data_IF_203247586039
#
_entry.id   IF_203247586039
#
_cell.length_a   1.000
_cell.length_b   1.000
_cell.length_c   1.000
_cell.angle_alpha   90.00
_cell.angle_beta   90.00
_cell.angle_gamma   90.00
#
_symmetry.space_group_name_H-M   'P 1'
#
loop_
_entity.id
_entity.type
_entity.pdbx_description
1 polymer ?
#
# COMPACT_ATOMS: atom_id res chain seq x y z
N UNK A 1 24.34 -2.20 1.16
CA UNK A 1 23.65 -0.55 2.45
C UNK A 1 22.66 -0.17 1.00
N UNK A 2 21.90 0.61 2.45
CA UNK A 2 20.82 1.28 2.48
C UNK A 2 19.90 0.97 2.86
N UNK A 3 19.50 0.88 3.91
CA UNK A 3 17.96 0.99 4.29
C UNK A 3 17.13 1.59 3.82
N UNK A 4 16.54 1.30 2.51
CA UNK A 4 15.49 2.17 1.78
C UNK A 4 14.72 2.93 2.59
N UNK A 5 13.73 2.56 3.22
CA UNK A 5 12.94 3.36 4.27
C UNK A 5 13.14 3.66 5.59
N UNK A 6 12.80 4.75 6.05
CA UNK A 6 13.48 5.22 7.85
C UNK A 6 12.83 4.09 8.87
N UNK A 7 12.53 2.87 8.75
CA UNK A 7 11.92 2.39 9.37
C UNK A 7 10.62 2.37 9.71
N UNK A 8 9.78 2.98 8.43
CA UNK A 8 8.75 2.89 9.27
C UNK A 8 7.10 2.14 9.06
N UNK A 9 6.68 1.65 9.90
CA UNK A 9 5.87 0.86 10.53
C UNK A 9 4.76 0.89 9.52
N UNK A 10 4.82 0.24 7.77
CA UNK A 10 3.69 0.31 6.55
C UNK A 10 1.93 -0.20 6.99
N UNK A 11 1.86 -0.96 8.38
CA UNK A 11 1.08 -1.43 8.81
C UNK A 11 -0.34 -0.69 8.81
N UNK A 12 -0.02 0.31 9.76
CA UNK A 12 -1.25 1.27 9.89
C UNK A 12 -1.74 2.01 8.78
N UNK A 13 -0.60 2.71 7.72
CA UNK A 13 -1.15 3.83 6.71
C UNK A 13 -1.95 2.60 5.89
N UNK A 14 -1.55 1.51 5.85
CA UNK A 14 -1.86 0.61 4.39
C UNK A 14 -3.39 0.97 5.03
N UNK A 15 -4.05 1.00 6.08
CA UNK A 15 -5.59 1.11 6.22
C UNK A 15 -6.01 2.30 5.48
N UNK A 16 -5.53 3.07 4.76
CA UNK A 16 -5.97 4.05 3.97
C UNK A 16 -6.64 3.56 2.71
N UNK A 17 -5.78 2.23 2.33
CA UNK A 17 -6.43 1.43 1.12
C UNK A 17 -7.49 0.73 1.26
N UNK A 18 -8.02 0.55 2.29
CA UNK A 18 -9.49 -0.53 2.42
C UNK A 18 -10.37 0.18 1.80
N UNK A 19 -11.47 -0.61 1.26
CA UNK A 19 -12.63 -0.49 0.60
C UNK A 19 -13.86 -0.37 1.99
N UNK A 20 -14.68 0.52 1.42
CA UNK A 20 -15.70 0.56 2.58
C UNK A 20 -15.65 1.54 3.40
N UNK A 21 -17.15 1.33 4.31
CA UNK A 21 -17.50 2.59 5.15
C UNK A 21 -16.82 2.93 6.44
N UNK A 22 -16.06 1.57 6.74
CA UNK A 22 -14.79 2.42 7.42
C UNK A 22 -13.46 2.67 6.62
N UNK A 23 -13.05 2.37 5.67
CA UNK A 23 -12.04 2.55 4.57
C UNK A 23 -10.99 4.34 5.64
N UNK A 24 -10.34 3.81 5.99
CA UNK A 24 -8.87 4.80 6.46
C UNK A 24 -9.13 5.51 7.32
N UNK A 25 -9.74 4.96 8.42
CA UNK A 25 -10.20 5.69 9.82
C UNK A 25 -9.04 6.15 10.73
N UNK A 26 -8.85 7.26 10.93
CA UNK A 26 -6.97 7.73 11.45
C UNK A 26 -5.89 7.17 10.98
N UNK A 27 -5.92 6.81 9.84
CA UNK A 27 -4.60 6.46 8.86
C UNK A 27 -4.07 7.34 7.88
N UNK A 28 -4.49 8.27 7.86
CA UNK A 28 -4.28 9.38 6.42
C UNK A 28 -2.98 10.13 7.14
N UNK A 29 -2.99 10.36 8.41
CA UNK A 29 -1.53 11.08 8.74
C UNK A 29 -0.37 9.78 8.96
N UNK A 30 -0.78 8.55 9.25
CA UNK A 30 0.32 7.85 9.03
C UNK A 30 0.77 6.98 7.14
N UNK A 31 -0.27 7.05 6.78
CA UNK A 31 -0.19 7.40 4.95
C UNK A 31 0.72 8.29 4.69
N UNK A 32 0.31 9.45 4.88
CA UNK A 32 1.19 10.67 4.55
C UNK A 32 2.71 10.32 4.64
N UNK A 33 3.00 9.73 6.43
CA UNK A 33 3.74 9.76 6.68
C UNK A 33 5.02 7.96 5.95
N UNK A 34 4.27 7.59 5.63
CA UNK A 34 4.93 6.35 4.49
C UNK A 34 5.25 7.41 3.29
N UNK A 35 4.53 7.61 2.75
CA UNK A 35 4.92 8.64 1.68
C UNK A 35 6.29 9.23 1.85
N UNK A 36 6.14 10.00 2.58
CA UNK A 36 7.18 11.16 2.95
C UNK A 36 8.31 10.14 3.30
N UNK A 37 8.47 8.95 3.72
CA UNK A 37 9.91 8.42 4.78
C UNK A 37 10.13 7.42 3.97
N UNK A 38 9.75 6.83 2.63
CA UNK A 38 9.75 6.03 1.58
C UNK A 38 10.67 6.70 -0.16
N UNK A 39 11.75 6.47 -0.34
CA UNK A 39 12.49 7.12 -1.29
C UNK A 39 11.81 6.87 -2.30
N UNK A 40 11.60 7.94 -3.33
CA UNK A 40 11.18 8.00 -4.69
C UNK A 40 11.60 6.67 -5.60
N UNK A 41 12.73 6.48 -5.59
CA UNK A 41 13.69 4.92 -6.25
C UNK A 41 12.70 3.76 -5.62
N UNK A 42 12.53 4.14 -4.26
CA UNK A 42 12.09 2.53 -3.89
C UNK A 42 10.54 2.54 -4.14
N UNK A 43 10.03 3.48 -4.08
CA UNK A 43 8.25 3.56 -4.18
C UNK A 43 8.16 2.97 -5.77
N UNK A 44 9.04 3.97 -6.76
CA UNK A 44 9.17 4.07 -8.45
C UNK A 44 9.20 1.88 -8.70
N UNK A 45 10.33 1.48 -8.23
CA UNK A 45 10.84 0.05 -8.30
C UNK A 45 9.82 -0.44 -7.63
N UNK A 46 9.47 -0.57 -6.86
CA UNK A 46 7.85 -0.98 -6.42
C UNK A 46 6.96 -0.99 -7.06
N UNK A 47 6.37 -0.08 -7.58
CA UNK A 47 5.45 0.32 -8.54
C UNK A 47 5.67 -0.44 -10.08
N UNK A 48 7.09 -0.46 -10.80
CA UNK A 48 7.55 -0.99 -11.72
C UNK A 48 7.72 -2.47 -11.41
N UNK A 49 7.97 -3.06 -10.94
CA UNK A 49 7.48 -4.60 -10.26
C UNK A 49 6.47 -4.97 -10.12
N UNK A 50 5.38 -4.43 -9.43
CA UNK A 50 4.00 -4.78 -9.91
C UNK A 50 3.35 -5.06 -11.13
N UNK A 51 3.48 -6.39 -11.20
CA UNK A 51 2.78 -6.75 -12.48
C UNK A 51 1.22 -6.56 -12.78
N UNK A 52 0.98 -6.84 -14.38
CA UNK A 52 -0.22 -5.95 -14.49
C UNK A 52 -1.47 -6.81 -13.61
N UNK A 53 -1.44 -8.19 -13.95
CA UNK A 53 -2.14 -9.21 -13.43
C UNK A 53 -2.22 -9.26 -11.70
N UNK A 54 -1.68 -8.44 -11.50
CA UNK A 54 -1.50 -8.07 -9.61
C UNK A 54 -2.60 -6.82 -9.40
N UNK A 55 -3.41 -6.22 -10.31
CA UNK A 55 -4.34 -5.72 -10.59
C UNK A 55 -5.55 -6.39 -9.88
N UNK A 56 -5.78 -6.76 -8.51
CA UNK A 56 -6.65 -7.61 -8.36
C UNK A 56 -6.82 -7.14 -6.36
N UNK A 57 -8.08 -7.34 -6.16
CA UNK A 57 -7.94 -6.76 -4.59
C UNK A 57 -7.33 -7.83 -3.56
N UNK A 58 -7.55 -7.07 -2.70
CA UNK A 58 -7.04 -7.76 -1.57
C UNK A 58 -7.75 -8.35 -0.49
N UNK A 59 -8.52 -9.77 -0.75
CA UNK A 59 -9.29 -10.10 -0.33
C UNK A 59 -8.90 -11.23 1.16
N UNK A 60 -7.57 -11.57 1.05
CA UNK A 60 -6.84 -11.88 2.51
C UNK A 60 -5.83 -10.78 2.68
N UNK A 61 -4.86 -11.67 3.90
CA UNK A 61 -4.15 -10.84 4.49
C UNK A 61 -2.90 -10.71 3.73
N UNK A 62 -2.93 -9.26 3.77
CA UNK A 62 -1.62 -8.49 2.64
C UNK A 62 0.11 -9.36 2.91
N UNK A 63 0.98 -9.49 2.54
CA UNK A 63 2.31 -10.60 2.66
C UNK A 63 3.29 -9.75 2.08
N UNK A 64 4.72 -10.55 2.08
CA UNK A 64 5.46 -9.86 1.89
C UNK A 64 5.53 -9.58 0.01
N UNK A 65 4.83 -10.91 -0.85
CA UNK A 65 4.73 -10.53 -1.64
C UNK A 65 3.64 -9.56 -2.26
N UNK A 66 2.83 -8.97 -1.56
CA UNK A 66 1.83 -8.07 -2.01
C UNK A 66 2.38 -6.95 -2.83
N UNK A 67 1.74 -6.72 -3.55
CA UNK A 67 2.49 -5.45 -4.74
C UNK A 67 1.30 -3.92 -4.34
N UNK A 68 2.51 -2.88 -4.85
CA UNK A 68 1.98 -1.69 -5.14
C UNK A 68 0.72 -1.84 -5.69
N UNK A 69 0.05 -2.38 -6.85
CA UNK A 69 -1.13 -2.44 -7.32
C UNK A 69 -1.90 -3.32 -7.02
N UNK A 70 -1.73 -4.37 -5.68
CA UNK A 70 -2.79 -5.09 -5.25
C UNK A 70 -3.46 -4.04 -4.11
N UNK A 71 -2.23 -3.09 -3.41
CA UNK A 71 -2.35 -2.06 -2.64
C UNK A 71 -3.53 -1.08 -3.10
N UNK A 72 -2.89 -0.61 -4.34
CA UNK A 72 -3.88 0.42 -5.02
C UNK A 72 -5.12 0.27 -5.28
N UNK A 73 -5.27 -1.03 -5.87
CA UNK A 73 -6.58 -1.26 -6.22
C UNK A 73 -7.69 -1.62 -4.71
N UNK A 74 -7.11 -1.88 -3.90
CA UNK A 74 -6.99 -1.84 -2.05
C UNK A 74 -7.61 -3.29 -1.74
N UNK A 75 -8.33 -3.45 -0.17
CA UNK A 75 -8.35 -4.48 0.39
C UNK A 75 -9.83 -4.55 1.06
N UNK A 76 -10.74 -6.18 1.14
CA UNK A 76 -12.15 -5.54 1.78
C UNK A 76 -12.29 -5.15 2.83
N UNK A 77 -11.00 -5.56 3.79
CA UNK A 77 -11.09 -4.84 5.08
C UNK A 77 -9.29 -3.96 5.25
N UNK A 78 -9.68 -2.75 6.13
CA UNK A 78 -8.50 -2.37 7.01
C UNK A 78 -7.58 -3.56 7.76
N UNK A 79 -8.12 -4.58 8.08
CA UNK A 79 -7.30 -5.45 8.98
C UNK A 79 -6.65 -6.66 8.09
N UNK A 80 -7.44 -6.56 6.56
CA UNK A 80 -6.04 -7.21 5.42
C UNK A 80 -4.98 -6.81 5.27
N UNK A 81 -5.27 -5.37 5.21
CA UNK A 81 -4.34 -4.55 4.85
C UNK A 81 -3.11 -4.33 5.93
N UNK A 82 -3.56 -4.14 6.87
CA UNK A 82 -2.41 -3.57 8.36
C UNK A 82 -1.72 -5.06 8.65
N UNK A 83 -0.75 -5.21 7.73
CA UNK A 83 -0.14 -6.61 8.53
C UNK A 83 1.46 -6.35 8.35
N UNK A 84 2.17 -6.28 9.47
CA UNK A 84 3.71 -6.23 9.46
C UNK A 84 4.74 -6.98 8.50
N UNK A 85 4.31 -7.50 7.78
CA UNK A 85 4.85 -7.81 6.57
C UNK A 85 4.80 -6.95 5.39
N UNK A 86 3.78 -5.77 4.98
CA UNK A 86 3.68 -5.46 4.36
C UNK A 86 5.07 -4.48 3.86
N UNK A 87 5.51 -4.13 2.40
CA UNK A 87 6.42 -3.60 2.63
C UNK A 87 6.22 -1.94 2.62
N UNK A 88 7.00 -1.14 2.96
CA UNK A 88 6.67 0.06 2.73
C UNK A 88 6.50 0.96 1.74
N UNK A 89 7.56 0.27 0.56
CA UNK A 89 7.41 1.23 -1.02
C UNK A 89 6.36 0.28 -1.69
N UNK A 90 5.85 -0.90 -1.12
CA UNK A 90 4.52 -1.28 -1.78
C UNK A 90 3.33 -0.95 -1.02
N UNK A 91 3.42 -0.40 -0.15
CA UNK A 91 2.23 0.61 0.44
C UNK A 91 2.36 1.85 -0.10
N UNK A 92 3.43 2.11 -0.02
CA UNK A 92 3.63 3.96 -0.69
C UNK A 92 3.32 4.03 -2.31
N UNK A 93 3.68 2.81 -3.33
CA UNK A 93 3.72 2.96 -4.29
C UNK A 93 1.95 2.71 -5.14
N UNK A 94 1.19 1.87 -3.80
CA UNK A 94 0.08 1.98 -4.00
C UNK A 94 -0.83 2.96 -3.44
N UNK A 95 -0.31 3.51 -2.30
CA UNK A 95 -1.05 4.97 -2.51
C UNK A 95 -1.02 5.91 -3.78
N UNK A 96 0.13 5.91 -3.98
CA UNK A 96 0.47 7.23 -5.45
C UNK A 96 -0.63 6.76 -6.08
N UNK A 97 -0.56 5.60 -6.38
CA UNK A 97 -1.33 4.54 -7.57
C UNK A 97 -2.98 4.91 -7.19
N UNK A 98 -3.18 5.09 -6.06
CA UNK A 98 -4.65 5.18 -5.93
C UNK A 98 -5.25 5.81 -6.82
N UNK A 99 -5.16 7.03 -7.13
CA UNK A 99 -5.91 7.77 -8.13
C UNK A 99 -6.10 7.65 -9.29
N UNK A 100 -4.89 6.42 -9.46
CA UNK A 100 -5.19 6.62 -10.99
C UNK A 100 -5.80 5.49 -11.40
N UNK A 101 -5.64 4.12 -10.33
CA UNK A 101 -6.40 3.25 -10.59
C UNK A 101 -7.82 3.50 -11.15
N UNK A 102 -8.48 2.82 -11.98
CA UNK A 102 -10.03 3.13 -12.14
C UNK A 102 -10.82 2.00 -11.20
N UNK A 103 -11.27 2.77 -10.54
CA UNK A 103 -12.29 1.86 -10.06
C UNK A 103 -13.60 0.82 -10.47
N UNK A 104 -12.95 -0.32 -10.42
CA UNK A 104 -13.87 -1.36 -11.05
C UNK A 104 -15.62 -1.37 -10.34
N UNK A 105 -16.64 -0.56 -10.73
CA UNK A 105 -17.88 -1.07 -10.11
C UNK A 105 -18.18 -1.86 -10.38
#
# INVERSE_FOLDING_TARGET
MGQASIGVDAKNGARVLAKGVVAGEASGEKAALIVSSVRGEEMLEAIVKSGEEKAVEITADATVSTTSLEFAVGGSTAAHLAKDVAKAGAVAGGIALRSLVKEVN
#
